data_IF_906978545720
#
_entry.id   IF_906978545720
#
_cell.length_a   1.000
_cell.length_b   1.000
_cell.length_c   1.000
_cell.angle_alpha   90.00
_cell.angle_beta   90.00
_cell.angle_gamma   90.00
#
_symmetry.space_group_name_H-M   'P 1'
#
loop_
_entity.id
_entity.type
_entity.pdbx_description
1 polymer ?
#
# COMPACT_ATOMS: atom_id res chain seq x y z
N UNK A 1 3.34 8.70 -6.14
CA UNK A 1 2.73 7.38 -6.99
C UNK A 1 3.23 6.16 -5.66
N UNK A 2 1.10 6.49 -5.65
CA UNK A 2 1.01 5.09 -4.60
C UNK A 2 1.50 3.63 -4.23
N UNK A 3 1.03 2.79 -3.88
CA UNK A 3 1.39 1.42 -3.96
C UNK A 3 0.56 0.87 -5.01
N UNK A 4 -0.65 0.79 -5.03
CA UNK A 4 -1.33 0.15 -6.06
C UNK A 4 -1.12 0.55 -7.47
N UNK A 5 -1.11 2.02 -8.18
CA UNK A 5 -0.66 2.43 -9.34
C UNK A 5 0.54 1.88 -9.56
N UNK A 6 1.88 1.98 -8.83
CA UNK A 6 2.92 1.27 -8.75
C UNK A 6 3.26 -0.27 -9.35
N UNK A 7 2.41 -1.36 -8.15
CA UNK A 7 2.09 -2.01 -8.78
C UNK A 7 1.31 -2.46 -9.85
N UNK A 8 0.45 -1.90 -10.14
CA UNK A 8 -0.40 -1.82 -11.40
C UNK A 8 0.62 -1.99 -12.98
N UNK A 9 1.39 -0.52 -12.77
CA UNK A 9 2.03 0.05 -13.85
C UNK A 9 4.10 -1.25 -14.14
N UNK A 10 3.78 -1.63 -12.96
CA UNK A 10 5.02 -2.93 -13.17
C UNK A 10 4.79 -4.19 -13.85
N UNK A 11 3.55 -4.73 -12.94
CA UNK A 11 2.89 -6.07 -13.63
C UNK A 11 2.40 -5.35 -15.18
N UNK A 12 2.04 -4.43 -15.55
CA UNK A 12 1.75 -4.07 -17.09
C UNK A 12 2.54 -3.85 -17.75
N UNK A 13 3.87 -3.31 -17.56
CA UNK A 13 4.80 -3.76 -18.40
C UNK A 13 5.80 -4.80 -18.71
N UNK A 14 5.65 -5.11 -17.22
CA UNK A 14 6.06 -7.25 -17.01
C UNK A 14 5.28 -8.06 -18.54
N UNK A 15 4.02 -7.50 -18.60
CA UNK A 15 3.27 -8.07 -19.87
C UNK A 15 3.34 -7.39 -21.05
N UNK A 16 4.56 -6.78 -21.55
CA UNK A 16 4.52 -6.09 -22.69
C UNK A 16 3.88 -4.81 -22.61
N UNK A 17 3.17 -4.18 -21.69
CA UNK A 17 2.34 -2.99 -22.16
C UNK A 17 3.22 -1.74 -21.53
N UNK A 18 3.01 -0.75 -22.83
CA UNK A 18 3.83 0.31 -22.51
C UNK A 18 2.84 1.19 -21.39
N UNK A 19 3.38 1.91 -20.52
CA UNK A 19 2.86 2.27 -19.18
C UNK A 19 2.83 4.27 -19.22
N UNK A 20 2.34 4.89 -19.20
CA UNK A 20 2.42 6.05 -18.46
C UNK A 20 2.00 6.41 -17.21
N UNK A 21 2.66 6.83 -16.14
CA UNK A 21 2.22 6.77 -14.93
C UNK A 21 1.95 8.47 -14.56
N UNK A 22 1.10 8.98 -13.97
CA UNK A 22 0.75 10.35 -13.51
C UNK A 22 0.68 10.22 -11.93
N UNK A 23 1.84 11.23 -10.95
CA UNK A 23 1.39 11.40 -9.80
C UNK A 23 1.75 13.18 -9.81
N UNK A 24 0.60 13.47 -8.76
CA UNK A 24 0.86 14.82 -8.89
C UNK A 24 1.57 15.47 -7.45
N UNK A 25 2.44 14.25 -6.67
CA UNK A 25 3.50 14.84 -5.88
C UNK A 25 4.78 14.46 -5.93
N UNK A 26 5.35 15.29 -6.10
CA UNK A 26 7.14 14.69 -6.76
C UNK A 26 7.84 13.53 -5.63
N UNK A 27 7.53 14.06 -4.54
CA UNK A 27 8.19 12.99 -3.42
C UNK A 27 7.19 12.54 -2.73
N UNK A 28 7.73 11.04 -2.12
CA UNK A 28 6.84 10.06 -1.56
C UNK A 28 6.13 10.46 -0.21
N UNK A 29 5.31 10.15 0.05
CA UNK A 29 4.58 10.50 1.70
C UNK A 29 5.34 10.35 2.55
N UNK A 30 5.72 10.62 3.42
CA UNK A 30 6.99 10.44 4.80
C UNK A 30 6.36 9.80 5.79
N UNK A 31 5.09 9.79 5.86
CA UNK A 31 4.28 8.76 6.75
C UNK A 31 3.60 7.55 6.47
N UNK A 32 3.79 6.54 7.08
CA UNK A 32 2.80 5.03 6.95
C UNK A 32 1.27 5.71 7.13
N UNK A 33 0.58 4.70 6.25
CA UNK A 33 -0.96 5.00 6.53
C UNK A 33 -0.89 3.62 6.10
N UNK A 34 -0.41 2.15 5.64
CA UNK A 34 -0.26 1.04 5.81
C UNK A 34 0.72 0.83 6.59
N UNK A 35 0.70 -0.71 6.84
CA UNK A 35 1.81 -1.17 8.32
C UNK A 35 1.50 -3.01 7.79
N UNK A 36 1.04 -3.19 7.04
CA UNK A 36 1.26 -4.61 6.20
C UNK A 36 0.77 -4.68 5.14
N UNK A 37 1.33 -6.14 4.48
CA UNK A 37 0.69 -6.58 3.33
C UNK A 37 0.74 -7.96 3.42
N UNK A 38 0.01 -8.85 2.33
CA UNK A 38 -0.40 -10.11 2.17
C UNK A 38 0.48 -11.08 1.60
N UNK A 39 0.71 -12.06 1.83
CA UNK A 39 1.75 -13.01 1.07
C UNK A 39 1.47 -13.28 -0.08
N UNK A 40 -0.01 -12.85 -0.67
CA UNK A 40 -0.55 -12.99 -2.11
C UNK A 40 0.01 -11.97 -2.79
N UNK A 41 0.54 -10.46 -2.40
CA UNK A 41 1.16 -9.66 -2.78
C UNK A 41 2.72 -9.88 -3.31
N UNK A 42 3.05 -11.11 -2.45
CA UNK A 42 4.55 -11.15 -2.25
C UNK A 42 4.47 -12.26 -3.37
N UNK A 43 3.62 -13.31 -3.65
CA UNK A 43 3.26 -14.60 -4.83
C UNK A 43 3.13 -13.54 -6.19
N UNK A 44 2.58 -12.35 -6.12
CA UNK A 44 2.29 -11.73 -7.64
C UNK A 44 3.94 -10.98 -7.90
N UNK A 45 4.23 -10.55 -6.91
CA UNK A 45 6.00 -9.81 -7.76
C UNK A 45 7.08 -11.15 -7.62
N UNK A 46 6.91 -12.26 -6.98
CA UNK A 46 7.82 -13.66 -7.60
C UNK A 46 7.05 -14.06 -8.91
N UNK A 47 6.04 -13.63 -9.39
CA UNK A 47 4.98 -14.44 -11.04
C UNK A 47 6.32 -13.19 -12.19
N UNK A 48 7.05 -12.22 -11.51
CA UNK A 48 7.25 -11.70 -12.55
C UNK A 48 9.21 -11.30 -11.46
N UNK A 49 9.56 -12.35 -10.97
CA UNK A 49 10.72 -12.37 -10.54
C UNK A 49 11.15 -11.09 -9.52
N UNK A 50 10.33 -10.94 -8.59
CA UNK A 50 10.69 -9.93 -7.47
C UNK A 50 10.52 -9.79 -6.66
N UNK A 51 10.00 -11.46 -6.38
CA UNK A 51 9.34 -11.80 -4.79
C UNK A 51 10.68 -11.77 -3.46
N UNK A 52 11.67 -12.16 -4.54
CA UNK A 52 12.42 -12.20 -3.18
C UNK A 52 13.29 -10.54 -2.66
N UNK A 53 13.29 -9.60 -3.90
CA UNK A 53 13.57 -8.75 -3.52
C UNK A 53 12.75 -7.45 -2.80
N UNK A 54 11.30 -8.05 -3.09
CA UNK A 54 10.26 -7.57 -2.19
C UNK A 54 10.13 -7.66 -0.57
N UNK A 55 10.63 -9.17 -0.69
CA UNK A 55 10.66 -9.75 0.60
C UNK A 55 11.43 -9.19 1.54
N UNK A 56 12.82 -8.87 1.03
CA UNK A 56 13.95 -7.87 1.68
C UNK A 56 13.49 -6.80 2.58
N UNK A 57 12.73 -6.17 2.11
CA UNK A 57 11.87 -4.74 3.01
C UNK A 57 10.67 -5.50 3.44
N UNK A 58 10.38 -6.47 3.58
CA UNK A 58 9.01 -6.84 4.65
C UNK A 58 10.00 -7.29 6.38
N UNK A 59 9.34 -6.91 6.90
CA UNK A 59 9.80 -7.50 8.54
C UNK A 59 9.91 -8.94 8.45
N UNK A 60 10.55 -9.30 8.86
CA UNK A 60 10.83 -11.00 9.36
C UNK A 60 10.32 -11.33 10.66
N UNK A 61 9.28 -12.58 10.39
CA UNK A 61 8.20 -12.91 11.72
C UNK A 61 8.91 -13.98 12.45
N UNK A 62 8.88 -13.11 13.23
CA UNK A 62 9.48 -14.35 15.03
C UNK A 62 8.51 -15.45 15.11
N UNK A 63 8.99 -16.63 15.58
CA UNK A 63 8.20 -17.53 15.90
C UNK A 63 6.93 -17.25 16.85
N UNK A 64 7.11 -16.33 17.55
CA UNK A 64 6.32 -16.05 19.30
C UNK A 64 4.97 -14.55 18.20
N UNK A 65 5.82 -14.26 17.37
CA UNK A 65 5.05 -12.32 16.92
C UNK A 65 3.69 -13.58 16.83
N UNK A 66 2.67 -12.07 17.29
CA UNK A 66 1.17 -12.41 17.02
C UNK A 66 0.52 -11.48 16.54
N UNK A 67 -0.58 -11.77 16.43
CA UNK A 67 -2.04 -10.58 15.66
C UNK A 67 -3.46 -10.64 17.38
N UNK A 68 -3.30 -9.67 17.41
CA UNK A 68 -4.96 -9.94 18.04
C UNK A 68 -5.12 -8.92 19.27
N UNK A 69 -5.93 -9.34 19.95
CA UNK A 69 -7.24 -8.23 20.86
C UNK A 69 -6.31 -8.59 22.10
N UNK A 70 -6.34 -7.29 23.16
CA UNK A 70 -6.33 -7.79 24.46
C UNK A 70 -6.98 -6.87 25.19
N UNK A 71 -7.51 -6.71 26.65
CA UNK A 71 -7.92 -5.82 27.52
C UNK A 71 -7.02 -4.86 27.70
N UNK A 72 -7.54 -3.91 29.06
CA UNK A 72 -6.93 -2.59 29.31
C UNK A 72 -5.71 -2.94 30.01
N UNK A 73 -5.32 -4.05 30.64
CA UNK A 73 -4.41 -4.95 31.25
C UNK A 73 -3.43 -5.79 30.65
N UNK A 74 -3.77 -5.23 28.95
CA UNK A 74 -2.94 -6.30 28.14
C UNK A 74 -2.57 -7.85 28.48
N UNK A 75 -3.94 -8.37 29.02
CA UNK A 75 -3.88 -9.87 28.59
C UNK A 75 -4.58 -10.13 27.45
N UNK A 76 -4.07 -11.00 26.61
CA UNK A 76 -4.68 -11.52 25.49
C UNK A 76 -6.57 -11.82 25.63
N UNK A 77 -6.90 -11.75 24.52
CA UNK A 77 -8.66 -12.18 24.82
C UNK A 77 -8.83 -12.99 23.55
N UNK A 78 -8.21 -13.24 22.43
CA UNK A 78 -7.91 -13.68 21.69
C UNK A 78 -7.30 -13.27 20.48
N UNK A 79 -6.42 -13.89 19.54
CA UNK A 79 -5.18 -13.85 17.99
C UNK A 79 -5.10 -15.06 17.82
N UNK A 80 -3.73 -14.48 16.96
CA UNK A 80 -3.55 -15.86 15.75
C UNK A 80 -1.96 -15.60 16.08
N UNK A 81 -1.07 -16.84 16.07
CA UNK A 81 0.17 -16.69 15.84
C UNK A 81 0.43 -16.22 14.12
N UNK A 82 1.44 -15.30 13.82
CA UNK A 82 1.91 -15.06 12.81
C UNK A 82 2.47 -16.12 12.13
N UNK A 83 2.75 -16.45 11.14
CA UNK A 83 3.12 -17.64 10.28
C UNK A 83 4.04 -17.44 9.58
N UNK A 84 5.24 -17.40 9.08
CA UNK A 84 6.24 -17.63 7.94
C UNK A 84 5.36 -18.48 6.93
N UNK A 85 5.17 -19.29 6.77
CA UNK A 85 4.66 -20.39 6.33
C UNK A 85 2.82 -20.06 6.05
N UNK A 86 3.21 -19.19 4.71
CA UNK A 86 2.10 -19.28 4.33
C UNK A 86 1.03 -19.78 3.13
N UNK A 87 0.00 -19.95 2.90
CA UNK A 87 -0.49 -20.58 1.67
C UNK A 87 -0.29 -20.25 0.42
N UNK A 88 0.23 -19.42 -0.31
CA UNK A 88 1.24 -18.90 -1.30
C UNK A 88 2.43 -19.09 -1.31
N UNK A 89 3.54 -19.70 -0.32
CA UNK A 89 5.00 -19.70 -0.11
C UNK A 89 5.44 -18.63 0.33
N UNK A 90 4.36 -17.54 0.91
CA UNK A 90 5.27 -16.44 1.61
C UNK A 90 3.92 -16.54 2.95
N UNK A 91 4.78 -15.25 3.73
CA UNK A 91 4.49 -15.34 4.81
C UNK A 91 2.53 -14.91 4.44
N UNK A 92 2.02 -15.12 5.59
CA UNK A 92 0.35 -15.23 5.61
C UNK A 92 0.04 -13.15 5.29
N UNK A 93 1.13 -12.96 6.76
CA UNK A 93 0.82 -10.89 6.50
C UNK A 93 1.99 -10.80 7.00
N UNK A 94 2.97 -9.61 6.52
CA UNK A 94 4.12 -8.88 6.64
C UNK A 94 4.05 -7.93 6.66
N UNK A 95 5.02 -7.30 8.12
CA UNK A 95 4.53 -5.63 8.42
C UNK A 95 5.84 -5.14 7.44
N UNK A 96 5.50 -4.10 7.29
CA UNK A 96 6.55 -2.80 6.06
C UNK A 96 6.74 -1.17 6.76
N UNK A 97 7.90 -0.74 6.79
CA UNK A 97 7.96 0.78 6.64
C UNK A 97 7.25 1.19 5.35
N UNK A 98 5.80 2.37 4.81
CA UNK A 98 5.36 2.25 4.06
C UNK A 98 6.12 3.28 2.93
N UNK A 99 7.14 4.19 3.67
CA UNK A 99 7.99 5.14 2.43
C UNK A 99 8.67 4.01 2.10
N UNK A 100 9.72 2.89 2.67
CA UNK A 100 10.25 2.35 2.06
C UNK A 100 9.71 1.24 0.64
N UNK A 101 8.56 1.33 1.28
CA UNK A 101 8.09 0.12 0.00
C UNK A 101 7.45 0.80 -0.65
N UNK A 102 7.16 1.72 -1.07
CA UNK A 102 6.37 3.33 -2.30
C UNK A 102 7.93 3.97 -2.71
N UNK A 103 9.10 4.23 -2.18
CA UNK A 103 10.59 4.03 -2.54
C UNK A 103 11.03 3.29 -3.50
N UNK A 104 10.86 1.82 -3.15
CA UNK A 104 11.34 0.27 -3.46
C UNK A 104 10.44 -0.06 -4.76
N UNK A 105 9.10 0.54 -5.09
CA UNK A 105 8.15 0.32 -5.85
C UNK A 105 8.16 1.32 -7.01
N UNK A 106 8.55 2.32 -6.96
CA UNK A 106 9.07 3.56 -7.74
C UNK A 106 10.21 2.88 -8.38
N UNK A 107 11.27 2.79 -7.70
CA UNK A 107 12.48 2.37 -8.18
C UNK A 107 12.54 1.11 -8.65
N UNK A 108 11.91 0.37 -8.76
CA UNK A 108 11.19 -0.71 -9.59
C UNK A 108 10.40 -0.83 -10.66
N UNK A 109 9.51 0.63 -10.92
CA UNK A 109 9.12 0.94 -12.01
C UNK A 109 10.35 1.44 -13.22
N UNK A 110 10.97 2.28 -12.62
CA UNK A 110 11.78 3.15 -12.97
C UNK A 110 12.96 2.01 -13.73
N UNK A 111 12.98 0.93 -13.98
CA UNK A 111 13.97 -0.23 -14.35
C UNK A 111 13.20 -0.61 -15.63
N UNK A 112 11.78 -0.25 -15.78
CA UNK A 112 11.13 -1.05 -16.89
C UNK A 112 11.28 0.03 -17.73
N UNK A 113 11.87 -0.10 -19.20
CA UNK A 113 11.77 0.93 -20.33
C UNK A 113 10.90 1.32 -20.86
N UNK A 114 9.81 0.35 -20.80
CA UNK A 114 8.19 0.84 -20.97
C UNK A 114 7.52 1.53 -19.91
N UNK A 115 7.72 2.12 -18.88
CA UNK A 115 7.12 2.38 -18.10
C UNK A 115 7.93 3.96 -18.31
N UNK A 116 6.89 5.33 -18.43
CA UNK A 116 7.23 6.33 -17.90
C UNK A 116 6.32 7.37 -16.94
N UNK A 117 7.28 7.70 -16.16
CA UNK A 117 6.58 8.49 -14.67
C UNK A 117 7.05 9.68 -15.24
N UNK A 118 5.98 10.21 -14.89
CA UNK A 118 5.81 12.00 -14.44
C UNK A 118 5.26 12.59 -13.31
N UNK A 119 6.29 12.65 -12.27
CA UNK A 119 6.12 13.07 -11.32
C UNK A 119 6.05 14.59 -10.76
N UNK A 120 5.00 15.05 -10.10
CA UNK A 120 4.72 16.49 -9.95
C UNK A 120 3.08 16.97 -11.11
N UNK A 121 2.75 16.26 -11.83
CA UNK A 121 2.05 16.20 -13.01
C UNK A 121 0.61 15.57 -12.72
N UNK A 122 -0.26 16.40 -12.26
CA UNK A 122 -1.66 16.07 -12.35
C UNK A 122 -2.78 15.93 -13.27
N UNK A 123 -3.25 14.79 -13.78
CA UNK A 123 -4.13 14.73 -14.60
C UNK A 123 -5.74 15.69 -14.34
N UNK A 124 -5.95 16.81 -14.90
CA UNK A 124 -7.00 17.80 -14.91
C UNK A 124 -8.14 17.54 -15.20
N UNK A 125 -8.25 16.54 -16.33
CA UNK A 125 -9.23 15.67 -17.23
C UNK A 125 -9.22 14.61 -18.36
N UNK A 126 -10.32 14.46 -18.51
CA UNK A 126 -10.03 12.80 -19.51
C UNK A 126 -11.46 12.98 -20.35
N UNK A 127 -11.40 11.94 -21.32
CA UNK A 127 -12.27 12.07 -22.23
C UNK A 127 -12.27 10.68 -22.84
N UNK A 128 -13.57 9.56 -22.54
CA UNK A 128 -13.18 8.56 -23.30
C UNK A 128 -13.82 8.00 -24.71
N UNK A 129 -13.50 7.71 -25.50
CA UNK A 129 -14.08 7.26 -26.74
C UNK A 129 -14.45 5.94 -26.91
N UNK A 130 -14.78 4.97 -27.69
CA UNK A 130 -14.90 3.48 -28.13
C UNK A 130 -13.32 3.02 -28.22
N UNK A 131 -12.49 3.57 -28.58
CA UNK A 131 -11.11 2.63 -28.93
C UNK A 131 -9.96 3.63 -28.22
N UNK A 132 -10.11 4.35 -27.12
CA UNK A 132 -9.49 5.31 -26.39
C UNK A 132 -9.34 6.17 -25.40
N UNK A 133 -8.71 6.53 -24.27
CA UNK A 133 -9.09 7.61 -23.60
C UNK A 133 -8.23 8.66 -23.51
N UNK A 134 -8.39 9.59 -23.83
CA UNK A 134 -7.79 11.29 -23.72
C UNK A 134 -7.85 11.78 -23.39
N UNK A 135 -6.09 11.92 -22.13
CA UNK A 135 -5.85 12.37 -21.13
C UNK A 135 -5.71 13.90 -20.92
N UNK A 136 -5.70 14.95 -20.28
CA UNK A 136 -4.83 15.94 -20.07
C UNK A 136 -4.58 16.28 -18.89
N UNK A 137 -3.36 16.69 -18.86
CA UNK A 137 -2.67 16.53 -17.28
C UNK A 137 -2.01 18.09 -17.45
N UNK A 138 -1.77 18.48 -16.21
CA UNK A 138 -1.39 20.09 -15.99
C UNK A 138 -0.39 20.09 -17.42
N UNK A 139 0.41 19.53 -17.82
CA UNK A 139 1.55 19.66 -18.61
C UNK A 139 1.45 18.99 -20.21
N UNK A 140 0.86 17.86 -20.38
CA UNK A 140 0.69 17.40 -21.69
C UNK A 140 -0.42 16.60 -21.70
N UNK A 141 -0.73 16.25 -22.88
CA UNK A 141 -1.83 15.51 -23.53
C UNK A 141 -1.53 14.35 -23.83
N UNK A 142 -2.04 13.21 -23.78
CA UNK A 142 -1.45 11.80 -23.88
C UNK A 142 -3.22 11.16 -24.20
N UNK A 143 -3.35 10.02 -25.31
CA UNK A 143 -3.75 9.63 -25.89
C UNK A 143 -3.31 7.80 -25.44
N UNK A 144 -4.52 6.85 -25.16
CA UNK A 144 -3.82 5.37 -24.23
C UNK A 144 -5.30 5.05 -25.21
N UNK A 145 -4.97 3.68 -25.19
CA UNK A 145 -6.34 2.63 -24.75
C UNK A 145 -6.94 2.39 -23.75
N UNK A 146 -6.33 2.95 -22.80
CA UNK A 146 -6.86 2.05 -21.35
C UNK A 146 -6.48 3.40 -20.04
N UNK A 147 -7.47 3.62 -19.51
CA UNK A 147 -6.49 4.70 -18.15
C UNK A 147 -7.18 3.50 -17.05
N UNK A 148 -5.72 3.85 -16.09
CA UNK A 148 -6.43 2.87 -14.87
C UNK A 148 -6.50 4.02 -13.57
N UNK A 149 -7.40 4.29 -13.47
CA UNK A 149 -7.46 5.02 -12.02
C UNK A 149 -6.66 4.44 -10.84
N UNK A 150 -5.91 5.04 -9.94
CA UNK A 150 -5.41 4.51 -8.83
C UNK A 150 -5.45 6.25 -7.82
N UNK A 151 -6.29 6.37 -7.87
CA UNK A 151 -6.40 7.73 -7.66
C UNK A 151 -6.38 8.00 -5.89
N UNK A 152 -7.05 7.04 -5.22
CA UNK A 152 -6.86 6.80 -3.89
C UNK A 152 -8.31 6.88 -3.22
N UNK A 153 -8.39 6.78 -2.39
CA UNK A 153 -9.69 6.82 -1.45
C UNK A 153 -10.88 7.86 -1.83
N UNK A 154 -10.01 9.39 -2.10
CA UNK A 154 -10.94 10.68 -2.37
C UNK A 154 -11.26 10.70 -3.97
N UNK A 155 -11.00 9.47 -4.83
CA UNK A 155 -10.60 9.38 -6.08
C UNK A 155 -11.75 10.51 -7.09
N UNK A 156 -11.02 11.55 -7.45
CA UNK A 156 -11.90 12.34 -8.56
C UNK A 156 -12.38 12.02 -9.92
N UNK A 157 -11.87 10.54 -10.35
CA UNK A 157 -12.01 9.72 -11.18
C UNK A 157 -13.19 8.96 -10.48
N UNK A 158 -13.11 8.48 -9.85
CA UNK A 158 -14.70 7.83 -9.16
C UNK A 158 -16.11 8.65 -9.35
N UNK A 159 -15.52 9.93 -8.50
CA UNK A 159 -16.61 11.53 -8.94
C UNK A 159 -17.07 11.64 -10.10
N UNK A 160 -15.93 11.76 -11.14
CA UNK A 160 -16.53 12.22 -12.33
C UNK A 160 -17.49 11.26 -13.46
N UNK A 161 -17.28 9.71 -12.73
CA UNK A 161 -17.69 8.63 -13.66
C UNK A 161 -19.36 8.70 -12.46
N UNK A 162 -19.23 9.25 -11.58
CA UNK A 162 -20.68 9.01 -10.94
C UNK A 162 -21.16 7.46 -9.92
N UNK A 163 -19.79 7.16 -9.36
CA UNK A 163 -19.54 5.63 -8.85
C UNK A 163 -20.09 5.94 -7.60
N UNK A 164 -20.92 5.66 -7.40
CA UNK A 164 -21.37 5.70 -5.49
C UNK A 164 -20.48 5.14 -4.70
N UNK A 165 -20.37 5.36 -3.72
CA UNK A 165 -19.59 5.34 -2.28
C UNK A 165 -20.49 5.21 -1.22
N UNK A 166 -20.95 4.10 -0.80
CA UNK A 166 -21.99 3.74 0.37
C UNK A 166 -21.01 4.40 1.73
N UNK A 167 -21.42 5.13 2.56
CA UNK A 167 -20.86 5.21 3.74
C UNK A 167 -22.13 4.35 4.57
N UNK A 168 -21.48 3.84 5.61
CA UNK A 168 -21.73 2.93 6.29
C UNK A 168 -21.93 3.46 8.27
N UNK A 169 -21.80 4.38 7.90
CA UNK A 169 -22.18 5.56 9.39
C UNK A 169 -21.07 5.14 10.45
N UNK A 170 -19.53 4.77 9.92
CA UNK A 170 -18.67 4.67 10.99
C UNK A 170 -17.83 5.61 10.66
N UNK A 171 -17.59 6.39 11.38
CA UNK A 171 -16.42 7.73 11.65
C UNK A 171 -16.26 7.93 12.85
N UNK A 172 -14.95 7.83 13.39
CA UNK A 172 -13.99 7.64 14.17
C UNK A 172 -13.07 8.75 14.24
N UNK A 173 -12.51 9.67 15.12
CA UNK A 173 -10.98 9.94 15.03
C UNK A 173 -10.33 9.17 15.12
N UNK A 174 -9.45 9.40 14.53
CA UNK A 174 -7.70 8.45 14.86
C UNK A 174 -6.56 9.06 14.93
N UNK A 175 -5.95 9.26 16.17
CA UNK A 175 -4.35 9.36 16.26
C UNK A 175 -3.82 8.80 16.16
N UNK A 176 -2.70 8.64 14.92
CA UNK A 176 -1.46 8.13 14.28
C UNK A 176 -0.08 8.61 14.61
N UNK A 177 0.38 7.87 15.88
CA UNK A 177 1.61 8.41 16.11
C UNK A 177 2.89 7.20 15.67
N UNK A 178 3.73 8.28 15.25
CA UNK A 178 5.13 7.00 14.69
C UNK A 178 6.05 7.36 15.74
N UNK A 179 6.57 6.63 15.98
CA UNK A 179 7.62 6.25 17.21
C UNK A 179 8.87 5.52 17.15
N UNK A 180 9.93 6.13 17.02
CA UNK A 180 11.33 5.15 17.23
C UNK A 180 11.42 4.74 18.70
N UNK A 181 11.19 3.61 19.08
CA UNK A 181 11.81 3.36 20.58
C UNK A 181 13.63 3.55 20.66
N UNK A 182 13.52 4.12 21.40
CA UNK A 182 14.64 4.46 21.90
C UNK A 182 15.69 3.52 23.19
N UNK A 183 14.63 2.74 23.65
CA UNK A 183 15.46 1.57 24.61
C UNK A 183 14.77 0.43 24.19
N UNK A 184 15.58 -1.12 24.86
CA UNK A 184 15.41 -2.23 24.29
C UNK A 184 14.43 -2.64 25.37
N UNK A 185 12.78 -3.00 24.87
CA UNK A 185 11.67 -3.64 25.43
C UNK A 185 10.69 -2.82 26.23
N UNK A 186 10.13 -1.86 25.81
CA UNK A 186 8.75 -1.59 26.58
C UNK A 186 7.90 -1.48 25.84
N UNK A 187 8.06 -2.05 24.38
CA UNK A 187 6.76 -2.23 23.22
C UNK A 187 6.39 -3.31 23.11
N UNK A 188 5.20 -4.42 23.20
CA UNK A 188 5.09 -5.30 22.69
C UNK A 188 5.51 -5.63 20.77
N UNK A 189 6.03 -6.63 20.45
CA UNK A 189 6.55 -6.71 19.51
C UNK A 189 5.00 -7.48 18.32
N UNK A 190 4.24 -7.57 19.02
CA UNK A 190 3.12 -8.16 18.16
C UNK A 190 2.11 -7.14 17.74
N UNK A 191 1.22 -7.04 16.78
CA UNK A 191 0.08 -6.27 16.48
C UNK A 191 -1.26 -6.54 17.54
N UNK A 192 -1.12 -5.45 18.54
CA UNK A 192 -1.95 -5.73 19.25
C UNK A 192 -3.17 -4.40 19.39
N UNK A 193 -4.48 -5.10 19.23
CA UNK A 193 -5.67 -4.02 19.53
C UNK A 193 -6.02 -4.08 21.34
N UNK A 194 -5.66 -3.04 21.94
CA UNK A 194 -5.74 -2.98 23.09
C UNK A 194 -7.44 -2.66 23.46
N UNK A 195 -8.56 -3.64 23.90
CA UNK A 195 -10.11 -3.45 23.96
C UNK A 195 -10.33 -2.64 25.21
N UNK A 196 -9.27 -1.41 25.51
CA UNK A 196 -9.68 -0.44 26.32
C UNK A 196 -10.54 0.48 26.30
N UNK A 197 -12.26 0.52 27.39
CA UNK A 197 -13.07 1.16 27.13
C UNK A 197 -12.80 2.44 27.34
N UNK A 198 -11.60 3.28 28.17
CA UNK A 198 -11.44 4.64 28.09
C UNK A 198 -10.80 5.36 27.04
N UNK A 199 -9.99 3.88 26.46
CA UNK A 199 -9.28 4.47 25.62
C UNK A 199 -8.61 3.60 24.74
N UNK A 200 -9.02 3.42 23.41
CA UNK A 200 -8.84 1.82 22.18
C UNK A 200 -7.64 2.61 21.70
N UNK A 201 -6.70 1.83 21.71
CA UNK A 201 -5.56 1.49 21.14
C UNK A 201 -5.11 0.57 20.34
N UNK A 202 -3.77 0.36 19.07
CA UNK A 202 -3.83 -0.27 18.50
C UNK A 202 -1.97 -0.23 18.89
N UNK A 203 -1.31 -1.25 19.31
CA UNK A 203 -0.08 -1.11 18.55
C UNK A 203 0.71 -1.84 17.73
N UNK A 204 1.60 -1.31 16.25
CA UNK A 204 1.98 -1.76 15.58
C UNK A 204 3.51 -2.09 15.15
N UNK A 205 4.40 -2.78 15.73
CA UNK A 205 5.80 -2.72 15.85
C UNK A 205 6.05 -2.92 14.05
N UNK A 206 6.70 -2.00 13.30
CA UNK A 206 7.16 -1.60 12.09
C UNK A 206 8.54 -1.99 12.00
N UNK A 207 9.62 -2.36 11.05
CA UNK A 207 10.89 -2.05 10.91
C UNK A 207 11.03 -1.18 11.18
#
# INVERSE_FOLDING_TARGET
>A
MGPVGACAAIHLAHAGMRVAVFEKNKNIYPLPRAVSIDGEIVRAFQGINRGEELAKILQTIRPDDRAGFADAQRNWLFGTKLSSDGPNGWPHNSQFYQPELDQYLRDTAQTYPDIDIFLGEEIQSWTQAHDRVDLKSTQRRICSRYAIACDGASSPTRKALEISWRDLGYSHDWLVVDAEVNSKNTLPNDVLQVCDPDRLHTFVATK
#
